data_IF_066541638006
#
_entry.id   IF_066541638006
#
_cell.length_a   1.000
_cell.length_b   1.000
_cell.length_c   1.000
_cell.angle_alpha   90.00
_cell.angle_beta   90.00
_cell.angle_gamma   90.00
#
_symmetry.space_group_name_H-M   'P 1'
#
loop_
_entity.id
_entity.type
_entity.pdbx_description
1 polymer ?
#
# COMPACT_ATOMS: atom_id res chain seq x y z
N UNK A 1 -13.04 -7.95 -27.12
CA UNK A 1 -12.58 -6.61 -26.82
C UNK A 1 -12.93 -6.25 -24.64
N UNK A 2 -14.04 -6.73 -24.79
CA UNK A 2 -14.25 -6.13 -23.29
C UNK A 2 -12.93 -6.84 -22.42
N UNK A 3 -13.01 -8.05 -22.50
CA UNK A 3 -11.90 -9.12 -21.70
C UNK A 3 -10.52 -8.10 -21.47
N UNK A 4 -9.98 -7.37 -22.78
CA UNK A 4 -9.02 -7.48 -22.70
C UNK A 4 -9.02 -5.59 -21.82
N UNK A 5 -10.01 -5.03 -22.15
CA UNK A 5 -10.59 -3.95 -21.23
C UNK A 5 -10.35 -3.89 -19.46
N UNK A 6 -11.23 -5.36 -19.38
CA UNK A 6 -11.27 -5.64 -17.68
C UNK A 6 -9.88 -6.02 -17.29
N UNK A 7 -8.81 -6.96 -18.13
CA UNK A 7 -7.75 -7.36 -18.00
C UNK A 7 -6.58 -6.02 -17.44
N UNK A 8 -6.75 -4.98 -18.44
CA UNK A 8 -5.97 -3.60 -18.69
C UNK A 8 -6.91 -2.98 -17.26
N UNK A 9 -7.80 -3.02 -16.61
CA UNK A 9 -8.23 -2.01 -15.77
C UNK A 9 -8.02 -3.09 -14.36
N UNK A 10 -8.29 -4.12 -13.88
CA UNK A 10 -7.58 -5.20 -13.42
C UNK A 10 -6.03 -4.77 -13.32
N UNK A 11 -4.76 -4.73 -14.32
CA UNK A 11 -3.52 -4.45 -13.70
C UNK A 11 -3.71 -3.00 -13.10
N UNK A 12 -4.60 -2.22 -13.58
CA UNK A 12 -4.82 -1.01 -13.23
C UNK A 12 -4.99 -0.84 -11.76
N UNK A 13 -6.01 -1.39 -11.10
CA UNK A 13 -5.98 -2.33 -10.05
C UNK A 13 -5.20 -2.72 -9.36
N UNK A 14 -4.83 -3.87 -9.21
CA UNK A 14 -3.49 -4.79 -9.03
C UNK A 14 -2.31 -3.41 -8.61
N UNK A 15 -1.83 -2.58 -9.36
CA UNK A 15 -0.86 -2.14 -9.30
C UNK A 15 -0.65 -1.14 -8.41
N UNK A 16 -1.90 -0.19 -8.12
CA UNK A 16 -2.42 0.19 -6.62
C UNK A 16 -2.01 -0.58 -5.69
N UNK A 17 -2.97 -1.71 -5.12
CA UNK A 17 -2.69 -2.79 -4.22
C UNK A 17 -1.07 -3.14 -4.27
N UNK A 18 -0.40 -3.42 -5.29
CA UNK A 18 0.87 -3.88 -5.31
C UNK A 18 1.72 -2.94 -4.84
N UNK A 19 1.28 -1.13 -4.83
CA UNK A 19 2.39 -0.43 -4.29
C UNK A 19 1.95 -0.52 -2.86
N UNK A 20 0.71 -0.27 -2.53
CA UNK A 20 0.07 -0.19 -1.19
C UNK A 20 0.68 -2.04 -0.40
N UNK A 21 1.10 -3.17 -0.72
CA UNK A 21 1.15 -4.10 -0.34
C UNK A 21 2.79 -4.11 -0.14
N UNK A 22 3.38 -3.42 -1.47
CA UNK A 22 4.83 -3.57 -0.93
C UNK A 22 5.00 -2.50 0.34
N UNK A 23 4.33 -1.36 0.78
CA UNK A 23 4.55 -0.56 2.02
C UNK A 23 4.15 -1.54 3.04
N UNK A 24 3.44 -2.53 3.06
CA UNK A 24 2.67 -3.44 4.18
C UNK A 24 4.04 -4.67 4.54
N UNK A 25 4.44 -5.21 3.25
CA UNK A 25 5.15 -6.07 3.36
C UNK A 25 7.03 -5.76 3.48
N UNK A 26 7.19 -4.36 3.25
CA UNK A 26 8.51 -3.81 4.14
C UNK A 26 8.29 -3.73 5.38
N UNK A 27 7.23 -3.11 6.31
CA UNK A 27 7.02 -2.90 7.23
C UNK A 27 6.72 -4.40 8.05
N UNK A 28 6.27 -5.26 8.09
CA UNK A 28 5.99 -6.16 8.54
C UNK A 28 7.24 -7.25 8.61
N UNK A 29 7.85 -7.42 7.76
CA UNK A 29 8.81 -8.13 7.37
C UNK A 29 9.93 -7.60 8.68
N UNK A 30 10.15 -6.21 8.79
CA UNK A 30 11.21 -5.63 9.55
C UNK A 30 10.57 -5.61 10.91
N UNK A 31 9.33 -4.95 10.94
CA UNK A 31 9.10 -4.57 12.20
C UNK A 31 8.44 -5.65 12.85
N UNK A 32 7.93 -6.81 12.34
CA UNK A 32 7.02 -8.08 12.25
C UNK A 32 5.62 -7.30 13.38
N UNK A 33 5.23 -6.22 12.76
CA UNK A 33 4.34 -5.57 13.48
C UNK A 33 3.22 -5.07 12.29
N UNK A 34 1.70 -5.52 12.33
CA UNK A 34 0.65 -5.29 11.52
C UNK A 34 0.31 -3.94 11.80
N UNK A 35 0.29 -2.75 10.77
CA UNK A 35 0.14 -1.66 10.67
C UNK A 35 -1.06 -1.61 10.29
N UNK A 36 -2.22 -1.62 10.60
CA UNK A 36 -3.43 -1.43 10.31
C UNK A 36 -3.96 0.17 9.83
N UNK A 37 -3.09 1.23 10.30
CA UNK A 37 -3.03 2.60 10.22
C UNK A 37 -2.46 2.77 8.63
N UNK A 38 -2.09 2.01 7.92
CA UNK A 38 -1.18 2.34 6.84
C UNK A 38 -2.63 2.53 5.49
N UNK A 39 -3.56 2.32 5.72
CA UNK A 39 -4.96 2.51 4.84
C UNK A 39 -4.97 3.67 4.87
N UNK A 40 -5.20 4.26 6.37
CA UNK A 40 -5.48 5.51 6.69
C UNK A 40 -4.74 6.54 6.24
N UNK A 41 -3.22 5.95 5.95
CA UNK A 41 -1.93 7.25 5.37
C UNK A 41 -2.27 7.39 3.72
N UNK A 42 -2.82 6.32 3.10
CA UNK A 42 -3.43 6.78 1.59
C UNK A 42 -3.85 7.64 1.63
N UNK A 43 -5.22 7.96 2.38
CA UNK A 43 -5.94 8.51 2.32
C UNK A 43 -5.69 9.73 3.23
N UNK A 44 -4.61 9.94 3.53
CA UNK A 44 -4.33 11.10 4.34
C UNK A 44 -3.24 11.72 3.04
N UNK A 45 -2.60 10.66 2.18
CA UNK A 45 -1.74 10.87 1.28
C UNK A 45 -2.41 11.83 -0.09
N UNK A 46 -3.95 11.56 0.09
CA UNK A 46 -4.74 11.30 -0.75
C UNK A 46 -4.99 13.33 -0.34
N UNK A 47 -5.48 13.50 0.64
CA UNK A 47 -6.03 14.83 1.52
C UNK A 47 -5.05 15.68 0.93
N UNK A 48 -3.90 15.49 1.17
CA UNK A 48 -2.58 16.51 1.06
C UNK A 48 -2.68 16.87 -0.16
N UNK A 49 -2.22 15.95 -0.90
CA UNK A 49 -2.46 16.33 -2.31
C UNK A 49 -3.24 16.95 -3.04
N UNK A 50 -4.98 16.98 -2.64
CA UNK A 50 -6.03 17.69 -2.91
C UNK A 50 -5.71 18.81 -2.19
N UNK A 51 -5.49 19.46 -0.95
CA UNK A 51 -5.34 20.60 -0.06
C UNK A 51 -4.14 21.68 -1.08
N UNK A 52 -2.93 20.71 -1.35
CA UNK A 52 -2.31 21.70 -2.31
C UNK A 52 -2.71 22.03 -3.78
N UNK A 53 -3.25 21.14 -4.62
CA UNK A 53 -3.72 21.42 -6.06
C UNK A 53 -4.93 22.36 -5.61
N UNK A 54 -5.86 22.14 -4.50
CA UNK A 54 -7.38 22.54 -4.78
C UNK A 54 -7.37 24.03 -3.91
N UNK A 55 -6.65 24.13 -2.79
CA UNK A 55 -6.93 25.28 -1.70
C UNK A 55 -5.00 26.17 -2.14
N UNK A 56 -4.47 25.48 -2.18
CA UNK A 56 -2.98 26.43 -2.62
C UNK A 56 -2.81 26.41 -4.02
N UNK A 57 -3.58 25.97 -4.85
CA UNK A 57 -3.28 25.97 -6.92
C UNK A 57 -1.94 25.45 -7.09
N UNK A 58 -1.24 24.69 -6.22
CA UNK A 58 -0.22 24.46 -6.58
C UNK A 58 -0.03 23.40 -7.70
N UNK A 59 0.79 23.27 -8.28
CA UNK A 59 0.47 21.83 -9.70
C UNK A 59 1.39 20.72 -8.93
N UNK A 60 0.10 19.54 -9.95
CA UNK A 60 -0.14 18.71 -9.50
C UNK A 60 0.95 17.84 -8.94
N UNK A 61 2.38 18.11 -9.41
CA UNK A 61 3.82 17.03 -8.85
C UNK A 61 3.81 17.60 -7.58
N UNK A 62 4.20 18.69 -7.05
CA UNK A 62 4.09 19.78 -5.79
C UNK A 62 3.46 19.25 -5.08
N UNK A 63 1.87 18.57 -5.39
CA UNK A 63 0.65 17.89 -4.50
C UNK A 63 1.40 16.46 -3.95
N UNK A 64 1.76 15.96 -5.04
CA UNK A 64 2.36 14.27 -4.52
C UNK A 64 3.58 14.42 -3.68
N UNK A 65 4.63 15.53 -4.29
CA UNK A 65 5.97 15.56 -3.48
C UNK A 65 5.30 16.32 -1.67
N UNK A 66 4.27 16.94 -1.97
CA UNK A 66 4.01 17.35 -0.22
C UNK A 66 3.22 16.08 0.61
N UNK A 67 2.36 15.54 -0.32
CA UNK A 67 1.75 14.42 0.10
C UNK A 67 2.76 12.90 0.49
N UNK A 68 3.98 13.06 0.01
CA UNK A 68 5.26 11.70 0.30
C UNK A 68 5.66 12.65 1.35
N UNK A 69 5.92 13.53 1.63
CA UNK A 69 6.77 14.06 2.96
C UNK A 69 5.83 13.82 3.87
N UNK A 70 4.61 14.16 4.13
CA UNK A 70 3.53 14.97 4.81
C UNK A 70 3.43 13.25 5.46
N UNK A 71 3.18 12.24 4.65
CA UNK A 71 3.24 10.95 5.07
C UNK A 71 4.13 9.97 5.49
N UNK A 72 4.98 10.70 4.99
CA UNK A 72 6.38 10.09 5.42
C UNK A 72 6.90 10.31 7.02
N UNK A 73 6.71 11.71 7.34
CA UNK A 73 6.85 12.31 8.75
C UNK A 73 5.51 11.52 9.60
N UNK A 74 4.08 11.56 8.94
CA UNK A 74 3.70 10.85 9.76
C UNK A 74 3.41 9.36 10.24
N UNK A 75 3.64 8.53 9.52
CA UNK A 75 4.22 7.40 9.36
C UNK A 75 5.55 6.80 10.34
N UNK A 76 6.89 8.07 10.51
CA UNK A 76 7.32 7.61 11.56
C UNK A 76 6.72 8.52 12.76
N UNK A 77 5.95 9.30 13.03
CA UNK A 77 4.98 9.94 14.00
C UNK A 77 4.31 8.93 14.76
N UNK A 78 3.31 8.08 14.09
CA UNK A 78 3.08 6.73 13.99
C UNK A 78 3.86 5.59 14.57
N UNK A 79 4.66 5.66 14.08
CA UNK A 79 5.97 4.25 14.59
C UNK A 79 6.69 5.05 15.87
N UNK A 80 6.93 6.01 15.80
CA UNK A 80 7.16 6.81 17.29
C UNK A 80 6.23 6.69 18.18
N UNK A 81 5.41 7.48 18.44
CA UNK A 81 4.33 7.41 19.07
C UNK A 81 3.64 6.01 19.62
N UNK A 82 3.13 5.65 18.77
CA UNK A 82 2.02 4.19 18.70
C UNK A 82 2.84 2.78 18.95
N UNK A 83 3.83 2.82 17.88
CA UNK A 83 4.19 1.45 17.57
C UNK A 83 5.64 1.10 18.57
N UNK A 84 6.12 1.69 18.48
CA UNK A 84 7.32 1.71 19.52
C UNK A 84 7.60 1.68 20.89
N UNK A 85 6.29 2.26 21.52
CA UNK A 85 6.45 1.89 23.32
C UNK A 85 5.69 0.44 23.51
N UNK A 86 5.12 -0.18 22.41
CA UNK A 86 4.40 -1.68 22.42
C UNK A 86 5.47 -2.63 21.82
N UNK A 87 7.10 -2.26 21.47
CA UNK A 87 7.71 -3.72 20.73
C UNK A 87 7.83 -4.70 21.23
N UNK A 88 7.75 -4.96 23.04
CA UNK A 88 8.10 -6.13 24.26
C UNK A 88 6.58 -6.15 24.40
N UNK A 89 5.32 -5.96 24.00
CA UNK A 89 4.25 -6.22 23.97
C UNK A 89 3.18 -7.02 23.50
N UNK A 90 1.95 -8.16 24.07
CA UNK A 90 1.75 -8.80 23.06
C UNK A 90 1.29 -8.29 21.80
N UNK A 91 0.94 -9.02 20.82
CA UNK A 91 0.91 -9.06 19.65
C UNK A 91 -0.62 -8.51 19.20
N UNK A 92 -1.66 -9.00 20.36
CA UNK A 92 -2.71 -8.23 20.49
C UNK A 92 -3.11 -6.75 20.90
N UNK A 93 -1.87 -6.49 21.88
CA UNK A 93 -1.94 -4.61 22.16
C UNK A 93 -1.88 -3.91 21.07
N UNK A 94 -0.25 -4.37 19.86
CA UNK A 94 -0.47 -3.77 18.99
C UNK A 94 -1.79 -3.78 17.87
N UNK A 95 -2.21 -4.69 18.09
CA UNK A 95 -3.32 -4.65 16.46
C UNK A 95 -4.14 -3.89 17.11
N UNK A 96 -4.98 -3.77 18.29
CA UNK A 96 -5.77 -3.25 18.99
C UNK A 96 -5.07 -1.61 18.74
N UNK A 97 -4.35 -1.06 19.15
CA UNK A 97 -3.28 0.14 19.11
C UNK A 97 -3.28 0.78 17.49
N UNK A 98 -2.82 -0.28 16.85
CA UNK A 98 -2.83 0.07 15.22
C UNK A 98 -4.40 0.36 14.67
N UNK A 99 -5.40 -0.71 15.01
CA UNK A 99 -7.07 0.01 15.04
C UNK A 99 -7.52 1.24 15.09
N UNK A 100 -6.67 1.51 16.91
CA UNK A 100 -7.27 2.76 17.48
C UNK A 100 -6.47 4.04 16.74
N UNK A 101 -5.20 3.86 16.09
CA UNK A 101 -4.63 5.27 15.28
C UNK A 101 -5.40 5.00 14.16
N UNK A 102 -6.15 3.95 13.54
CA UNK A 102 -7.14 4.05 12.26
C UNK A 102 -8.02 5.34 12.53
N UNK A 103 -8.54 4.69 13.32
CA UNK A 103 -9.86 5.62 13.87
C UNK A 103 -9.36 6.68 14.07
N UNK A 104 -8.44 7.45 14.81
CA UNK A 104 -8.01 8.32 15.05
C UNK A 104 -7.91 8.78 13.58
N UNK A 105 -6.91 8.34 13.13
CA UNK A 105 -6.70 9.36 11.85
C UNK A 105 -8.24 9.54 10.64
N UNK A 106 -8.82 8.25 10.61
CA UNK A 106 -10.44 8.99 10.22
C UNK A 106 -11.20 9.88 10.62
N UNK A 107 -11.00 9.93 11.93
CA UNK A 107 -11.86 11.01 12.58
C UNK A 107 -11.55 12.18 12.41
N UNK A 108 -10.00 12.30 12.49
CA UNK A 108 -9.12 13.59 12.60
C UNK A 108 -9.42 13.94 11.03
N UNK A 109 -9.86 13.11 9.84
CA UNK A 109 -9.72 13.64 8.52
C UNK A 109 -11.00 14.05 8.52
N UNK A 110 -12.36 13.28 9.24
CA UNK A 110 -13.58 13.67 9.13
C UNK A 110 -14.02 15.09 9.51
N UNK A 111 -12.94 15.52 10.82
CA UNK A 111 -13.11 16.87 11.49
C UNK A 111 -12.66 18.18 10.72
N UNK A 112 -11.99 17.64 10.23
CA UNK A 112 -11.02 18.74 9.14
C UNK A 112 -11.48 19.48 7.60
N UNK A 113 -12.05 17.70 7.16
CA UNK A 113 -12.18 17.75 5.91
C UNK A 113 -13.91 17.77 5.81
N UNK A 114 -14.45 17.30 6.70
CA UNK A 114 -16.26 16.97 6.84
C UNK A 114 -15.84 15.59 6.41
N UNK A 115 -17.24 14.99 6.73
CA UNK A 115 -18.35 13.77 5.91
C UNK A 115 -18.28 13.67 4.20
N UNK A 116 -18.23 14.59 3.86
CA UNK A 116 -18.59 14.81 2.38
C UNK A 116 -17.75 14.50 1.42
N UNK A 117 -17.96 13.64 0.26
CA UNK A 117 -16.76 13.14 -0.62
C UNK A 117 -16.44 14.99 -1.23
N UNK A 118 -15.33 14.50 -1.55
CA UNK A 118 -14.45 15.75 -2.06
C UNK A 118 -14.00 15.45 -3.93
N UNK A 119 -14.03 15.99 -4.75
CA UNK A 119 -14.20 15.59 -6.00
C UNK A 119 -12.24 15.64 -6.30
N UNK A 120 -11.62 14.91 -6.52
CA UNK A 120 -9.72 14.92 -6.86
C UNK A 120 -10.02 15.29 -7.88
N UNK A 121 -9.22 16.06 -8.51
CA UNK A 121 -8.40 16.39 -9.81
C UNK A 121 -7.41 15.54 -10.28
N UNK A 122 -7.44 14.75 -11.07
CA UNK A 122 -6.06 13.59 -11.36
C UNK A 122 -4.90 14.20 -11.18
N UNK A 123 -4.19 13.96 -11.10
CA UNK A 123 -2.54 14.19 -11.30
C UNK A 123 -2.22 14.08 -12.60
N UNK A 124 -2.64 12.97 -13.09
CA UNK A 124 -2.17 12.53 -14.34
C UNK A 124 -3.10 13.35 -15.56
N UNK A 125 -3.24 13.96 -16.47
CA UNK A 125 -3.85 14.80 -17.17
C UNK A 125 -3.85 14.25 -18.94
N UNK A 126 -4.60 14.54 -19.65
CA UNK A 126 -4.63 14.36 -21.15
C UNK A 126 -5.42 12.73 -21.07
N UNK A 127 -6.31 12.55 -22.49
CA UNK A 127 -6.79 11.69 -23.19
C UNK A 127 -6.55 10.40 -22.97
N UNK A 128 -7.75 9.64 -22.71
CA UNK A 128 -6.95 8.08 -23.16
C UNK A 128 -6.23 7.95 -24.43
N UNK A 129 -5.94 6.89 -24.35
CA UNK A 129 -5.04 6.12 -25.43
C UNK A 129 -5.77 5.35 -25.91
N UNK A 130 -6.36 5.74 -27.24
CA UNK A 130 -7.70 4.84 -28.05
C UNK A 130 -6.72 3.97 -29.06
N UNK A 131 -6.78 3.08 -28.89
CA UNK A 131 -5.79 1.70 -30.18
C UNK A 131 -7.34 0.91 -30.60
N UNK A 132 -6.93 0.73 -31.57
CA UNK A 132 -7.83 -0.12 -32.51
C UNK A 132 -8.86 -0.02 -33.48
N UNK A 133 -8.64 1.29 -33.53
CA UNK A 133 -10.40 2.36 -33.75
C UNK A 133 -11.13 2.38 -32.80
N UNK A 134 -10.43 2.84 -31.28
CA UNK A 134 -11.33 2.84 -29.88
C UNK A 134 -12.01 1.97 -29.47
N UNK A 135 -11.39 0.33 -30.00
CA UNK A 135 -12.23 -0.75 -29.02
C UNK A 135 -11.82 -0.78 -27.62
N UNK A 136 -10.35 -0.48 -27.65
CA UNK A 136 -9.52 -0.47 -26.49
C UNK A 136 -8.68 0.96 -26.42
N UNK A 137 -9.84 1.23 -25.02
CA UNK A 137 -9.04 2.81 -24.07
C UNK A 137 -8.28 2.49 -22.99
N UNK A 138 -6.56 3.18 -23.14
CA UNK A 138 -6.06 2.65 -22.20
C UNK A 138 -6.37 4.21 -21.08
N UNK A 139 -6.37 4.24 -20.20
CA UNK A 139 -6.32 5.85 -19.32
C UNK A 139 -4.97 6.10 -19.09
N UNK A 140 -4.65 7.48 -18.88
CA UNK A 140 -3.16 7.93 -18.53
C UNK A 140 -2.84 7.42 -17.70
N UNK A 141 -3.27 7.10 -16.66
CA UNK A 141 -3.39 7.03 -15.31
C UNK A 141 -3.53 5.73 -15.02
N UNK A 142 -3.75 4.67 -15.61
CA UNK A 142 -3.19 3.35 -15.91
C UNK A 142 -2.05 3.17 -16.33
N UNK A 143 -1.55 3.76 -17.28
CA UNK A 143 0.00 3.32 -17.32
C UNK A 143 0.75 4.06 -16.70
N UNK A 144 0.71 5.51 -16.04
CA UNK A 144 1.83 5.91 -14.74
C UNK A 144 1.62 4.83 -13.62
N UNK A 145 0.13 4.50 -13.51
CA UNK A 145 0.15 3.24 -12.10
C UNK A 145 0.92 2.64 -12.39
N UNK A 146 1.17 1.43 -13.69
CA UNK A 146 1.60 0.16 -13.80
C UNK A 146 3.29 0.46 -13.91
N UNK A 147 3.91 1.71 -14.65
CA UNK A 147 5.32 2.47 -15.01
C UNK A 147 5.55 2.56 -13.34
N UNK A 148 5.11 3.27 -12.23
CA UNK A 148 4.99 3.34 -11.40
C UNK A 148 5.48 1.92 -10.37
N UNK A 149 4.25 1.28 -10.46
CA UNK A 149 4.17 -0.13 -9.48
C UNK A 149 6.11 -0.99 -10.08
N UNK A 150 6.06 -0.43 -11.30
CA UNK A 150 7.44 -1.50 -11.86
C UNK A 150 8.49 -0.66 -11.03
N UNK A 151 8.54 0.08 -11.76
CA UNK A 151 9.68 0.88 -10.86
C UNK A 151 9.63 1.45 -9.43
N UNK A 152 8.88 1.06 -8.51
CA UNK A 152 8.42 1.43 -7.26
C UNK A 152 9.13 -0.40 -6.71
N UNK A 153 8.99 -1.37 -7.24
CA UNK A 153 9.39 -2.77 -7.06
C UNK A 153 10.91 -2.75 -7.03
N UNK A 154 10.57 -2.53 -8.22
CA UNK A 154 12.59 -2.31 -8.79
C UNK A 154 13.20 -1.97 -7.83
N UNK A 155 13.08 -0.48 -7.70
CA UNK A 155 13.77 0.46 -6.48
C UNK A 155 13.99 0.04 -5.52
N UNK A 156 12.49 -0.72 -4.72
CA UNK A 156 12.90 -1.63 -3.46
C UNK A 156 13.78 -2.83 -3.72
N UNK A 157 13.80 -3.40 -4.09
CA UNK A 157 14.92 -4.52 -4.55
C UNK A 157 16.41 -4.09 -4.59
N UNK A 158 16.22 -2.79 -5.47
CA UNK A 158 18.18 -2.61 -5.50
C UNK A 158 18.62 -2.02 -4.04
N UNK A 159 17.33 -1.22 -3.27
CA UNK A 159 17.40 -0.57 -2.42
C UNK A 159 17.53 -1.48 -0.88
N UNK A 160 17.19 -2.62 -0.54
CA UNK A 160 17.30 -3.50 0.26
C UNK A 160 18.38 -4.27 -0.28
N UNK A 161 18.74 -4.67 -1.29
CA UNK A 161 19.44 -5.83 -1.32
C UNK A 161 20.94 -5.25 -1.57
N UNK A 162 21.15 -3.81 -2.24
CA UNK A 162 22.55 -3.13 -2.47
C UNK A 162 22.93 -2.13 -1.68
N UNK A 163 21.91 -1.54 -1.17
CA UNK A 163 21.93 -0.46 0.14
C UNK A 163 22.61 -1.16 1.35
N UNK A 164 23.54 -0.10 2.54
CA UNK A 164 23.94 -0.29 3.76
C UNK A 164 22.19 -0.71 4.62
N UNK A 165 21.50 0.44 4.31
CA UNK A 165 20.36 0.61 5.03
C UNK A 165 19.69 -0.74 4.78
N UNK A 166 19.47 -0.94 3.76
CA UNK A 166 18.87 -2.42 3.33
C UNK A 166 19.52 -3.64 3.90
N UNK A 167 20.62 -3.57 3.87
CA UNK A 167 21.23 -4.58 4.29
C UNK A 167 20.96 -4.82 6.13
N UNK A 168 20.77 -3.95 6.74
CA UNK A 168 20.89 -3.53 7.86
C UNK A 168 18.99 -3.61 8.60
N UNK A 169 18.03 -3.86 7.64
CA UNK A 169 16.80 -3.93 7.15
C UNK A 169 16.67 -6.04 7.43
N UNK A 170 17.17 -5.43 6.52
CA UNK A 170 17.38 -7.77 6.63
C UNK A 170 18.53 -8.35 7.74
N UNK A 171 19.19 -7.56 8.57
CA UNK A 171 19.63 -8.08 9.44
C UNK A 171 18.41 -7.95 10.75
N UNK A 172 18.33 -6.91 10.83
CA UNK A 172 17.11 -6.66 11.66
C UNK A 172 15.58 -7.56 11.43
N UNK A 173 15.26 -8.33 10.34
CA UNK A 173 14.48 -9.13 9.97
C UNK A 173 14.14 -10.48 10.26
N UNK A 174 16.01 -10.76 10.15
CA UNK A 174 16.50 -11.91 10.87
C UNK A 174 16.11 -11.99 12.56
N UNK A 175 17.36 -11.53 12.92
CA UNK A 175 17.05 -11.04 14.26
C UNK A 175 17.61 -9.55 14.95
N UNK A 176 16.55 -9.47 15.78
CA UNK A 176 17.00 -7.79 16.32
C UNK A 176 17.96 -7.66 17.32
N UNK A 177 17.94 -8.52 18.12
CA UNK A 177 19.23 -9.18 19.25
C UNK A 177 20.97 -9.03 18.70
N UNK A 178 20.81 -9.76 17.32
CA UNK A 178 21.85 -10.43 16.68
C UNK A 178 22.37 -8.69 15.65
N UNK A 179 20.72 -8.60 15.24
CA UNK A 179 21.38 -7.21 14.49
C UNK A 179 21.97 -5.91 15.43
N UNK A 180 21.45 -5.79 16.71
CA UNK A 180 21.86 -5.01 17.53
C UNK A 180 23.37 -5.35 18.57
N UNK A 181 23.75 -6.40 18.39
CA UNK A 181 25.03 -6.83 18.72
C UNK A 181 26.42 -6.12 17.76
N UNK A 182 26.01 -6.31 16.56
CA UNK A 182 26.85 -6.27 15.19
C UNK A 182 26.53 -4.84 15.39
N UNK A 183 25.69 -3.60 16.06
CA UNK A 183 26.29 -2.34 15.68
C UNK A 183 24.92 -1.74 14.88
N UNK A 184 24.22 -2.50 14.83
CA UNK A 184 23.05 -1.96 13.98
C UNK A 184 21.99 -1.71 15.07
N UNK A 185 21.70 0.06 14.59
CA UNK A 185 20.64 0.71 15.13
C UNK A 185 19.18 0.15 14.90
N UNK A 186 18.54 -1.03 15.63
CA UNK A 186 17.51 -1.28 15.33
C UNK A 186 15.74 -0.08 15.20
N UNK A 187 16.10 0.74 16.29
CA UNK A 187 15.07 1.81 16.22
C UNK A 187 15.29 2.17 15.06
N UNK A 188 16.18 3.31 14.82
CA UNK A 188 16.56 4.00 13.23
C UNK A 188 16.17 3.36 12.09
N UNK A 189 16.31 1.98 12.26
CA UNK A 189 16.00 0.53 11.07
C UNK A 189 14.55 0.56 10.90
N UNK A 190 13.86 0.41 12.26
CA UNK A 190 12.65 0.35 11.61
C UNK A 190 11.75 1.72 11.42
N UNK A 191 12.46 2.87 12.06
CA UNK A 191 11.81 4.24 11.79
C UNK A 191 12.15 4.51 10.41
N UNK A 192 13.32 3.87 9.40
CA UNK A 192 12.77 4.22 8.28
C UNK A 192 12.20 3.41 7.52
N UNK A 193 11.97 2.58 7.61
CA UNK A 193 10.82 1.07 7.13
C UNK A 193 9.83 2.03 7.03
N UNK A 194 8.82 2.45 8.52
CA UNK A 194 7.97 3.05 8.28
C UNK A 194 7.74 4.48 7.71
N UNK A 195 8.68 5.02 7.18
CA UNK A 195 9.05 6.29 6.56
C UNK A 195 9.10 5.84 5.01
N UNK A 196 9.78 5.05 4.84
CA UNK A 196 9.38 4.47 3.06
C UNK A 196 8.28 3.81 3.03
N UNK A 197 7.24 2.51 3.99
CA UNK A 197 6.27 2.19 3.55
C UNK A 197 4.85 3.49 3.29
N UNK A 198 5.27 4.50 4.86
CA UNK A 198 4.37 5.45 4.23
C UNK A 198 4.02 6.59 3.06
N UNK A 199 5.63 6.30 2.70
CA UNK A 199 5.51 7.52 1.70
C UNK A 199 5.32 6.75 0.08
N UNK A 200 5.11 5.19 0.30
CA UNK A 200 4.79 4.50 -0.95
C UNK A 200 3.41 4.43 -0.67
N UNK A 201 2.57 4.44 0.70
CA UNK A 201 1.20 5.15 0.79
C UNK A 201 0.41 6.03 0.27
N UNK A 202 1.44 6.82 0.40
CA UNK A 202 1.30 8.28 -0.03
C UNK A 202 1.37 8.57 -1.32
N UNK A 203 2.13 8.01 -2.22
CA UNK A 203 2.13 7.38 -3.88
C UNK A 203 0.87 6.95 -4.40
N UNK A 204 0.65 5.31 -3.71
CA UNK A 204 -0.41 4.92 -3.82
C UNK A 204 -2.14 5.59 -4.08
N UNK A 205 -2.76 6.47 -2.41
CA UNK A 205 -3.38 6.95 -2.20
C UNK A 205 -3.50 8.10 -3.74
N UNK A 206 -2.56 8.65 -3.99
CA UNK A 206 -2.84 10.04 -4.81
C UNK A 206 -2.55 8.84 -6.49
N UNK A 207 -2.32 8.19 -6.26
CA UNK A 207 -2.82 7.25 -7.67
C UNK A 207 -4.14 6.42 -7.95
N UNK A 208 -4.86 6.53 -6.48
CA UNK A 208 -5.85 5.23 -6.21
C UNK A 208 -7.04 6.96 -6.44
N UNK A 209 -6.73 7.96 -5.69
CA UNK A 209 -7.55 9.03 -6.12
C UNK A 209 -7.91 9.63 -7.71
N UNK A 210 -6.50 9.33 -8.19
CA UNK A 210 -6.20 10.05 -9.99
C UNK A 210 -7.47 8.99 -10.83
N UNK A 211 -7.11 7.79 -10.56
CA UNK A 211 -8.20 6.09 -10.98
C UNK A 211 -9.63 6.53 -10.62
N UNK A 212 -9.70 7.10 -9.12
CA UNK A 212 -11.10 7.20 -8.51
C UNK A 212 -11.26 8.27 -7.88
N UNK A 213 -11.92 9.04 -9.08
CA UNK A 213 -11.92 10.75 -8.21
C UNK A 213 -12.56 10.93 -6.94
N UNK A 214 -13.16 10.69 -6.03
CA UNK A 214 -13.78 10.48 -5.15
C UNK A 214 -12.97 10.02 -3.57
N UNK A 215 -12.71 11.54 -3.00
CA UNK A 215 -11.64 11.17 -1.79
C UNK A 215 -12.56 11.56 -0.15
N UNK A 216 -12.55 10.71 0.37
CA UNK A 216 -13.76 10.25 1.68
C UNK A 216 -12.13 9.90 2.67
N UNK A 217 -13.30 10.39 4.39
CA UNK A 217 -12.39 9.73 5.66
C UNK A 217 -11.91 8.51 5.21
N UNK A 218 -12.43 7.66 4.65
CA UNK A 218 -12.82 6.32 4.56
C UNK A 218 -11.87 5.97 3.20
N UNK A 219 -11.11 6.33 2.70
CA UNK A 219 -11.02 6.42 1.23
C UNK A 219 -10.13 5.16 1.09
N UNK A 220 -9.14 5.11 2.11
CA UNK A 220 -7.88 4.27 2.02
C UNK A 220 -8.45 2.56 2.94
N UNK A 221 -9.37 2.71 3.52
CA UNK A 221 -9.55 1.54 4.79
C UNK A 221 -10.01 0.52 3.65
N UNK A 222 -10.66 0.20 2.72
CA UNK A 222 -10.82 -1.12 2.26
C UNK A 222 -9.50 -0.97 0.97
N UNK A 223 -9.13 -0.68 0.48
CA UNK A 223 -8.02 -0.74 -0.25
C UNK A 223 -7.01 -1.27 0.40
N UNK A 224 -6.76 -0.68 1.84
CA UNK A 224 -5.35 -0.87 2.87
C UNK A 224 -5.72 -2.55 3.13
N UNK A 225 -7.35 -2.82 3.64
CA UNK A 225 -7.51 -4.45 3.68
C UNK A 225 -6.93 -4.99 2.67
N UNK A 226 -7.70 -4.69 1.51
CA UNK A 226 -7.17 -5.61 0.35
C UNK A 226 -5.37 -5.85 -0.03
N UNK A 227 -5.10 -4.93 0.04
CA UNK A 227 -3.77 -4.10 -0.43
C UNK A 227 -2.92 -5.36 1.07
N UNK A 228 -3.21 -5.39 2.01
CA UNK A 228 -2.65 -6.07 3.04
C UNK A 228 -2.88 -7.86 2.62
N UNK A 229 -4.14 -8.07 2.27
CA UNK A 229 -4.92 -9.41 1.86
C UNK A 229 -3.80 -9.78 0.45
N UNK A 230 -3.49 -8.71 -0.23
CA UNK A 230 -2.40 -8.87 -1.47
C UNK A 230 -1.12 -9.33 -1.10
N UNK A 231 -0.37 -8.59 -0.01
CA UNK A 231 0.86 -9.03 0.54
C UNK A 231 0.72 -10.49 1.13
N UNK A 232 -0.40 -10.72 1.85
CA UNK A 232 -0.77 -12.30 2.87
C UNK A 232 -0.64 -13.28 1.31
N UNK A 233 -1.56 -13.06 0.05
CA UNK A 233 -1.10 -13.68 -0.95
C UNK A 233 0.06 -14.25 -1.23
N UNK A 234 0.69 -13.38 -1.75
CA UNK A 234 1.92 -13.08 -2.58
C UNK A 234 2.79 -13.56 -1.39
N UNK A 235 2.94 -13.67 -0.86
CA UNK A 235 3.67 -14.37 0.60
C UNK A 235 4.34 -12.72 1.70
N UNK A 236 4.07 -12.43 2.47
CA UNK A 236 4.81 -11.65 3.74
C UNK A 236 6.16 -11.74 3.22
N UNK A 237 6.86 -10.26 3.55
CA UNK A 237 8.47 -10.89 3.36
C UNK A 237 8.64 -10.34 2.17
N UNK A 238 8.10 -11.03 0.82
CA UNK A 238 8.48 -11.03 -0.49
C UNK A 238 8.59 -9.86 -1.18
N UNK A 239 9.13 -8.72 -1.40
CA UNK A 239 8.79 -7.81 -2.57
C UNK A 239 8.05 -8.67 -3.63
N UNK A 240 9.10 -9.34 -4.40
CA UNK A 240 8.15 -9.87 -6.05
C UNK A 240 7.00 -10.36 -5.33
N UNK A 241 6.73 -10.93 -4.23
CA UNK A 241 5.98 -11.95 -3.75
C UNK A 241 4.25 -10.80 -3.56
N UNK A 242 4.94 -9.60 -2.54
CA UNK A 242 3.90 -8.45 -3.12
C UNK A 242 3.18 -7.59 -4.16
N UNK A 243 4.25 -7.52 -5.02
CA UNK A 243 3.96 -7.40 -6.59
C UNK A 243 2.72 -8.18 -6.95
N UNK A 244 3.38 -9.32 -7.59
CA UNK A 244 2.56 -10.66 -7.97
C UNK A 244 1.31 -10.29 -7.24
N UNK A 245 1.09 -10.98 -5.99
CA UNK A 245 -0.25 -11.05 -5.20
C UNK A 245 -1.22 -9.41 -5.14
N UNK A 246 -0.41 -8.22 -5.26
CA UNK A 246 -1.17 -7.08 -5.64
C UNK A 246 -1.94 -7.13 -7.13
N UNK A 247 -1.04 -7.34 -8.07
CA UNK A 247 -1.58 -7.63 -9.59
C UNK A 247 -2.50 -8.40 -9.77
N UNK A 248 -2.66 -9.63 -8.87
CA UNK A 248 -3.51 -10.77 -9.55
C UNK A 248 -4.72 -10.66 -8.72
N UNK A 249 -4.78 -9.91 -7.14
CA UNK A 249 -5.85 -9.38 -6.26
C UNK A 249 -6.72 -8.41 -7.19
N UNK A 250 -5.68 -7.50 -7.44
CA UNK A 250 -6.44 -6.49 -8.66
C UNK A 250 -7.43 -7.09 -9.92
N UNK A 251 -6.64 -8.23 -10.75
CA UNK A 251 -7.01 -8.64 -11.75
C UNK A 251 -8.53 -9.52 -11.75
N UNK A 252 -8.25 -10.30 -9.94
CA UNK A 252 -9.22 -10.97 -9.72
C UNK A 252 -10.71 -10.22 -9.13
N UNK A 253 -10.32 -9.01 -8.68
CA UNK A 253 -11.60 -8.32 -7.62
C UNK A 253 -12.16 -7.58 -9.45
N UNK A 254 -11.25 -7.12 -10.39
CA UNK A 254 -12.06 -6.43 -11.53
C UNK A 254 -13.07 -7.61 -12.37
N UNK A 255 -12.22 -8.76 -12.65
CA UNK A 255 -13.48 -9.86 -13.09
C UNK A 255 -14.16 -10.48 -12.31
N UNK A 256 -13.95 -10.59 -11.29
CA UNK A 256 -15.23 -10.77 -10.74
C UNK A 256 -16.56 -9.74 -10.56
N UNK A 257 -15.80 -8.51 -10.27
CA UNK A 257 -17.51 -7.65 -10.73
C UNK A 257 -17.77 -7.45 -12.30
N UNK A 258 -16.94 -7.62 -13.33
CA UNK A 258 -17.75 -7.67 -14.49
C UNK A 258 -18.05 -9.02 -15.17
N UNK A 259 -18.11 -10.27 -14.20
CA UNK A 259 -18.21 -11.05 -15.02
C UNK A 259 -19.39 -12.21 -13.72
N UNK A 260 -19.37 -11.86 -12.53
CA UNK A 260 -20.15 -12.70 -11.42
C UNK A 260 -21.04 -11.35 -10.86
N UNK A 261 -20.51 -10.76 -9.95
CA UNK A 261 -21.44 -9.68 -9.02
C UNK A 261 -19.86 -8.44 -8.57
N UNK A 262 -21.02 -7.13 -8.50
CA UNK A 262 -19.71 -5.55 -8.33
C UNK A 262 -20.17 -5.83 -6.73
N UNK A 263 -21.43 -6.42 -6.00
CA UNK A 263 -21.72 -6.10 -4.75
C UNK A 263 -20.70 -7.85 -3.79
N UNK A 264 -20.53 -9.17 -4.57
CA UNK A 264 -19.54 -10.02 -4.46
C UNK A 264 -18.16 -10.06 -3.95
N UNK A 265 -17.63 -8.64 -5.18
CA UNK A 265 -16.27 -8.74 -5.47
C UNK A 265 -15.55 -9.10 -4.32
N UNK A 266 -15.92 -8.31 -3.08
CA UNK A 266 -15.11 -8.31 -2.22
C UNK A 266 -14.86 -9.67 -1.35
N UNK A 267 -16.59 -10.23 -1.21
CA UNK A 267 -16.03 -11.77 -0.23
C UNK A 267 -15.63 -12.73 -1.96
N UNK A 268 -15.44 -12.42 -3.13
CA UNK A 268 -14.69 -13.15 -3.47
C UNK A 268 -13.09 -13.39 -3.45
N UNK A 269 -12.76 -11.92 -3.50
CA UNK A 269 -11.32 -11.37 -2.89
C UNK A 269 -10.91 -12.12 -2.01
N UNK A 270 -11.57 -11.89 -0.88
CA UNK A 270 -11.22 -12.59 0.47
C UNK A 270 -11.71 -14.04 0.47
N UNK A 271 -12.33 -14.71 -0.17
CA UNK A 271 -12.40 -16.16 -0.49
C UNK A 271 -11.32 -16.50 -1.13
N UNK A 272 -10.91 -15.96 -2.22
CA UNK A 272 -9.04 -16.19 -2.73
C UNK A 272 -8.51 -16.38 -2.06
N UNK A 273 -8.18 -15.80 -0.78
CA UNK A 273 -7.39 -15.71 -0.72
C UNK A 273 -7.26 -16.51 1.03
N UNK A 274 -8.15 -17.14 1.27
CA UNK A 274 -8.77 -18.13 2.17
C UNK A 274 -8.36 -19.36 1.65
N UNK A 275 -8.45 -19.87 0.16
CA UNK A 275 -8.39 -21.05 -0.13
C UNK A 275 -6.63 -20.59 -0.48
N UNK A 276 -5.94 -20.23 -0.77
CA UNK A 276 -4.74 -20.04 -0.93
C UNK A 276 -4.32 -19.68 0.32
N UNK A 277 -4.37 -19.70 1.27
CA UNK A 277 -3.70 -19.84 2.29
C UNK A 277 -4.07 -21.37 2.95
N UNK A 278 -5.11 -21.57 3.09
CA UNK A 278 -5.10 -23.20 3.11
C UNK A 278 -4.36 -23.99 2.58
N UNK A 279 -4.09 -24.26 0.84
CA UNK A 279 -3.33 -25.15 0.46
C UNK A 279 -1.51 -24.53 0.10
N UNK A 280 -1.50 -22.99 0.19
CA UNK A 280 -0.13 -22.83 0.60
C UNK A 280 -0.14 -21.88 1.89
N UNK A 281 0.11 -21.49 2.90
CA UNK A 281 -0.04 -21.00 4.14
C UNK A 281 1.57 -19.69 4.10
N UNK A 282 2.18 -20.44 3.41
CA UNK A 282 3.43 -19.39 3.05
C UNK A 282 3.10 -18.26 1.85
N UNK A 283 1.85 -18.54 1.32
CA UNK A 283 1.37 -17.06 0.20
C UNK A 283 2.34 -18.04 -1.07
N UNK A 284 2.28 -17.53 -1.81
CA UNK A 284 2.55 -17.45 -3.27
C UNK A 284 4.29 -17.62 -3.93
N UNK A 285 4.89 -16.27 -3.20
CA UNK A 285 6.28 -16.34 -3.16
C UNK A 285 6.77 -16.54 -1.56
N UNK A 286 6.00 -16.83 -0.81
CA UNK A 286 6.48 -16.45 0.74
C UNK A 286 7.58 -17.54 0.67
N UNK A 287 8.80 -17.29 1.90
CA UNK A 287 9.77 -18.15 2.02
C UNK A 287 9.06 -19.33 3.17
N UNK A 288 9.41 -20.75 3.46
CA UNK A 288 8.90 -20.87 4.45
C UNK A 288 10.35 -21.10 5.49
N UNK A 289 9.61 -20.24 6.55
CA UNK A 289 10.82 -20.24 7.61
C UNK A 289 10.76 -21.24 8.48
N UNK A 290 11.42 -22.68 8.52
CA UNK A 290 11.41 -23.39 9.29
C UNK A 290 12.11 -22.80 11.35
N UNK A 291 10.59 -22.66 12.23
CA UNK A 291 11.30 -22.61 13.15
C UNK A 291 12.53 -23.70 13.29
N UNK A 292 13.78 -22.94 14.56
CA UNK A 292 14.86 -23.52 14.56
C UNK A 292 14.20 -23.88 15.95
N UNK A 293 14.25 -24.99 16.84
CA UNK A 293 13.84 -25.44 17.85
C UNK A 293 15.27 -25.51 18.42
#
# INVERSE_FOLDING_TARGET
MSFLNHLISGISLGSIYAIIALGYTMVYDIAKMLNFAHGDVIMVGGYMCFCATTYLGWPAWMGVVLAIIVCTVLGMAIERLAYKPLRAAPSLAVLITAIGVSYFLQNAALLIWTSNPKSFSSVVTGDAISLFGGQLQISRVTLVTVFACVVIMVALMLFTGKSKVGTAMRAVSEDKGAAQLMGINVNTTISITFAIGSGLAAIAGVLLCSAYPTLMPTTGSLPGIKAFTAAVFGGIGSIPGAFVGGVLLGIIEIFAKAYISTQLSDAIVFGVLIVVLLVKPDGLLGKHVSEKV
#
